data_IF_955697339886
#
_entry.id   IF_955697339886
#
_cell.length_a   1.000
_cell.length_b   1.000
_cell.length_c   1.000
_cell.angle_alpha   90.00
_cell.angle_beta   90.00
_cell.angle_gamma   90.00
#
_symmetry.space_group_name_H-M   'P 1'
#
loop_
_entity.id
_entity.type
_entity.pdbx_description
1 polymer ?
#
# COMPACT_ATOMS: atom_id res chain seq x y z
N UNK A 1 48.19 5.39 6.92
CA UNK A 1 46.93 5.13 7.38
C UNK A 1 46.25 3.99 6.48
N UNK A 2 45.57 3.04 6.91
CA UNK A 2 45.22 1.57 6.18
C UNK A 2 44.32 2.79 5.55
N UNK A 3 43.72 2.90 4.29
CA UNK A 3 42.17 3.10 3.40
C UNK A 3 40.93 2.29 4.03
N UNK A 4 40.16 2.52 4.10
CA UNK A 4 38.88 2.17 4.77
C UNK A 4 37.87 0.86 3.20
N UNK A 5 38.02 -0.34 3.33
CA UNK A 5 37.09 -0.87 1.75
C UNK A 5 36.11 -0.03 1.91
N UNK A 6 35.64 -0.57 0.07
CA UNK A 6 33.99 0.39 -0.01
C UNK A 6 33.03 -1.33 0.28
N UNK A 7 31.72 -1.18 0.41
CA UNK A 7 30.43 -1.94 0.92
C UNK A 7 29.03 -1.46 0.15
N UNK A 8 28.19 -3.05 0.30
CA UNK A 8 27.13 -2.75 -0.32
C UNK A 8 26.02 -3.37 0.50
N UNK A 9 25.19 -2.57 0.44
CA UNK A 9 24.02 -3.42 1.04
C UNK A 9 22.87 -4.20 -0.15
N UNK A 10 22.77 -5.55 -0.05
CA UNK A 10 21.54 -6.26 -0.63
C UNK A 10 20.06 -5.96 0.13
N UNK A 11 19.35 -5.49 -0.57
CA UNK A 11 17.77 -5.63 -0.08
C UNK A 11 16.97 -5.96 -1.01
N UNK A 12 16.85 -6.74 -1.12
CA UNK A 12 15.70 -7.68 -1.92
C UNK A 12 14.30 -6.95 -1.71
N UNK A 13 13.21 -6.89 -3.03
CA UNK A 13 11.92 -6.79 -2.77
C UNK A 13 10.81 -7.64 -1.89
N UNK A 14 10.04 -6.86 -0.99
CA UNK A 14 9.62 -7.35 0.10
C UNK A 14 8.50 -8.17 -0.69
N UNK A 15 8.19 -9.61 0.31
CA UNK A 15 7.09 -9.90 0.09
C UNK A 15 6.40 -10.28 1.97
N UNK A 16 4.80 -9.96 1.48
CA UNK A 16 4.28 -9.21 0.06
C UNK A 16 4.56 -8.22 -0.06
N UNK A 17 4.55 -7.83 -1.99
CA UNK A 17 4.64 -6.21 -2.74
C UNK A 17 3.64 -5.64 -2.20
N UNK A 18 2.57 -6.07 -1.73
CA UNK A 18 1.40 -5.14 -1.52
C UNK A 18 0.50 -6.22 -0.22
N UNK A 19 0.45 -5.20 0.60
CA UNK A 19 -0.79 -5.66 1.62
C UNK A 19 -2.08 -4.58 1.91
N UNK A 20 -3.14 -4.92 2.29
CA UNK A 20 -3.97 -4.22 2.75
C UNK A 20 -3.89 -3.67 3.81
N UNK A 21 -4.34 -1.97 3.70
CA UNK A 21 -4.15 -0.80 4.62
C UNK A 21 -5.23 -1.28 5.73
N UNK A 22 -4.49 -1.08 7.00
CA UNK A 22 -4.88 -1.42 8.25
C UNK A 22 -4.38 -0.12 9.08
N UNK A 23 -5.20 1.00 8.99
CA UNK A 23 -4.65 1.56 10.48
C UNK A 23 -3.88 1.45 11.74
N UNK A 24 -2.74 1.93 11.79
CA UNK A 24 -2.04 1.27 12.75
C UNK A 24 -1.83 0.21 12.80
N UNK A 25 -1.73 -0.98 11.38
CA UNK A 25 -1.26 -1.99 11.28
C UNK A 25 0.40 -2.41 11.48
N UNK A 26 0.66 -3.39 11.85
CA UNK A 26 1.89 -3.46 11.68
C UNK A 26 2.50 -4.79 10.84
N UNK A 27 3.38 -4.92 9.90
CA UNK A 27 4.16 -5.89 9.67
C UNK A 27 5.52 -5.81 9.53
N UNK A 28 6.09 -6.83 9.42
CA UNK A 28 7.86 -6.97 9.43
C UNK A 28 8.32 -6.80 7.90
N UNK A 29 9.52 -6.41 8.07
CA UNK A 29 10.54 -6.15 7.09
C UNK A 29 10.89 -7.82 7.02
N UNK A 30 10.53 -8.15 5.57
CA UNK A 30 10.62 -9.83 4.87
C UNK A 30 10.86 -9.47 3.39
N UNK A 31 11.76 -9.56 2.85
CA UNK A 31 13.45 -10.03 3.29
C UNK A 31 14.15 -9.51 4.38
N UNK A 32 14.91 -9.11 5.18
CA UNK A 32 15.49 -8.22 5.81
C UNK A 32 17.14 -8.40 5.07
N UNK A 33 17.51 -7.05 4.65
CA UNK A 33 18.52 -5.94 3.74
C UNK A 33 19.58 -7.48 4.51
N UNK A 34 20.94 -7.39 4.10
CA UNK A 34 22.10 -7.75 4.01
C UNK A 34 23.10 -6.88 3.69
N UNK A 35 24.28 -6.78 4.71
CA UNK A 35 25.73 -6.00 4.27
C UNK A 35 26.81 -6.55 3.81
N UNK A 36 27.52 -6.60 2.59
CA UNK A 36 28.58 -7.40 2.39
C UNK A 36 30.07 -7.29 3.70
N UNK A 37 29.80 -6.06 4.33
CA UNK A 37 30.77 -6.25 5.51
C UNK A 37 30.51 -7.13 6.94
N UNK A 38 29.13 -7.67 6.60
CA UNK A 38 28.44 -8.00 7.98
C UNK A 38 27.99 -7.26 8.79
N UNK A 39 28.60 -5.61 9.01
CA UNK A 39 27.97 -4.82 9.84
C UNK A 39 26.26 -4.65 10.10
N UNK A 40 25.62 -4.06 10.93
CA UNK A 40 24.30 -4.06 11.08
C UNK A 40 24.05 -2.96 9.97
N UNK A 41 22.59 -3.68 10.01
CA UNK A 41 21.61 -2.83 9.05
C UNK A 41 20.48 -2.06 9.60
N UNK A 42 20.27 -0.54 9.39
CA UNK A 42 19.44 0.09 9.65
C UNK A 42 18.06 0.51 8.73
N UNK A 43 17.42 0.90 9.09
CA UNK A 43 16.28 0.56 8.60
C UNK A 43 15.37 1.89 8.60
N UNK A 44 14.58 2.82 7.49
CA UNK A 44 13.93 4.00 8.08
C UNK A 44 12.48 3.97 6.88
N UNK A 45 12.11 4.80 6.78
CA UNK A 45 11.24 5.12 5.50
C UNK A 45 11.40 6.59 5.50
N UNK A 46 11.57 6.31 3.90
CA UNK A 46 11.32 7.23 3.03
C UNK A 46 9.89 8.46 2.49
N UNK A 47 9.06 7.84 3.57
CA UNK A 47 7.18 8.09 3.06
C UNK A 47 7.01 7.99 4.58
N UNK A 48 7.28 8.90 5.77
CA UNK A 48 6.40 8.92 7.25
C UNK A 48 5.16 9.20 6.66
N UNK A 49 4.96 10.12 6.14
CA UNK A 49 3.08 10.11 6.08
C UNK A 49 2.26 9.02 6.04
N UNK A 50 2.90 7.31 5.03
CA UNK A 50 2.70 6.74 4.68
C UNK A 50 3.28 5.50 5.67
N UNK A 51 4.09 5.38 5.89
CA UNK A 51 4.52 4.28 7.22
C UNK A 51 5.49 5.00 8.18
N UNK A 52 5.96 4.53 9.11
CA UNK A 52 7.14 4.53 9.89
C UNK A 52 7.33 3.26 10.31
N UNK A 53 9.40 3.14 10.66
CA UNK A 53 9.83 2.08 10.73
C UNK A 53 10.16 2.31 12.46
N UNK A 54 10.19 1.33 12.89
CA UNK A 54 11.20 1.18 14.38
C UNK A 54 11.90 -0.51 14.34
N UNK A 55 13.16 -0.52 14.37
CA UNK A 55 13.55 -1.43 13.71
C UNK A 55 13.53 -2.53 12.69
N UNK A 56 12.99 -3.77 12.53
CA UNK A 56 12.51 -4.42 11.77
C UNK A 56 11.56 -4.60 11.24
N UNK A 57 10.59 -3.52 12.11
CA UNK A 57 9.21 -3.61 11.93
C UNK A 57 8.62 -2.24 11.64
N UNK A 58 7.68 -2.53 10.77
CA UNK A 58 6.70 -1.21 9.78
C UNK A 58 5.59 -1.08 10.27
N UNK A 59 4.84 -0.14 10.79
CA UNK A 59 3.44 0.69 11.02
C UNK A 59 2.96 1.42 10.23
N UNK A 60 1.61 0.97 9.62
CA UNK A 60 0.94 1.70 8.39
C UNK A 60 0.43 2.88 8.94
N UNK A 61 0.11 4.08 8.42
CA UNK A 61 0.11 5.60 9.00
C UNK A 61 -1.47 5.56 7.29
N UNK A 62 -0.87 5.94 6.50
CA UNK A 62 -1.91 5.71 5.29
C UNK A 62 -1.86 4.87 4.29
N UNK A 63 -3.07 5.02 3.32
CA UNK A 63 -2.93 3.85 2.60
C UNK A 63 -2.33 4.51 1.41
N UNK A 64 -0.94 4.30 0.72
CA UNK A 64 0.24 4.03 -0.41
C UNK A 64 0.93 3.45 -0.32
N UNK A 65 1.68 3.76 -1.28
CA UNK A 65 3.50 3.38 -1.29
C UNK A 65 3.99 3.76 -0.36
N UNK A 66 4.53 2.84 0.52
CA UNK A 66 5.23 2.42 1.75
C UNK A 66 6.87 2.61 1.45
N UNK A 67 7.95 3.57 0.91
CA UNK A 67 8.85 3.21 1.00
C UNK A 67 10.20 3.15 1.85
N UNK A 68 10.38 1.60 2.17
CA UNK A 68 11.20 1.16 3.01
C UNK A 68 13.30 0.94 2.62
N UNK A 69 13.66 1.79 3.36
CA UNK A 69 15.55 2.46 3.24
C UNK A 69 16.09 1.42 4.46
N UNK A 70 16.89 0.75 3.75
CA UNK A 70 17.97 0.02 4.09
C UNK A 70 19.45 0.99 4.29
N UNK A 71 19.93 1.12 5.27
CA UNK A 71 21.09 2.29 5.59
C UNK A 71 22.46 1.29 6.40
N UNK A 72 23.28 1.46 6.41
CA UNK A 72 24.67 1.20 6.73
C UNK A 72 25.60 1.64 6.85
N UNK A 73 25.92 2.30 8.03
CA UNK A 73 27.36 2.89 8.79
C UNK A 73 28.48 1.86 8.34
N UNK A 74 29.60 2.93 7.77
CA UNK A 74 30.80 2.26 8.17
C UNK A 74 31.52 2.25 9.54
N UNK A 75 33.05 1.84 9.29
CA UNK A 75 33.90 1.20 10.55
C UNK A 75 35.42 1.49 10.11
N UNK A 76 36.67 1.42 10.75
CA UNK A 76 37.71 2.06 10.44
C UNK A 76 37.86 0.88 9.40
N UNK A 77 37.28 0.28 9.15
CA UNK A 77 37.25 -1.33 7.77
C UNK A 77 37.07 -0.86 6.41
N UNK A 78 35.73 -0.35 7.00
CA UNK A 78 34.86 0.02 5.97
C UNK A 78 33.96 1.56 5.73
N UNK A 79 33.95 1.82 4.59
CA UNK A 79 32.83 3.17 4.03
C UNK A 79 31.45 3.16 3.96
N UNK A 80 30.59 4.04 4.39
CA UNK A 80 29.27 3.69 4.65
C UNK A 80 28.28 3.47 3.79
N UNK A 81 27.62 2.40 3.35
CA UNK A 81 26.94 1.30 2.12
C UNK A 81 26.23 2.80 1.87
N UNK A 82 26.31 2.73 0.21
CA UNK A 82 24.96 3.02 -0.16
C UNK A 82 23.51 2.93 0.26
N UNK A 83 22.76 4.21 0.56
CA UNK A 83 21.08 3.25 0.47
C UNK A 83 21.02 2.81 -0.41
N UNK A 84 19.79 1.57 -0.35
CA UNK A 84 19.12 0.34 -0.61
C UNK A 84 17.76 0.81 -0.23
N UNK A 85 16.33 1.15 -1.60
CA UNK A 85 15.01 1.33 -0.80
C UNK A 85 14.35 0.23 -1.77
N UNK A 86 12.97 0.02 -0.30
CA UNK A 86 12.04 -1.19 -1.36
C UNK A 86 10.80 -0.49 -1.13
N UNK A 87 9.93 -1.28 -1.88
CA UNK A 87 8.84 -0.57 -1.80
C UNK A 87 7.42 -1.67 -1.22
N UNK A 88 6.33 -1.32 -0.92
CA UNK A 88 5.15 -1.98 -0.23
C UNK A 88 4.57 -1.25 -0.75
N UNK A 89 4.02 -1.64 -1.05
CA UNK A 89 2.35 -1.53 -1.59
C UNK A 89 0.98 -1.30 -0.41
N UNK A 90 0.54 -0.18 0.32
CA UNK A 90 -0.36 -0.33 1.21
C UNK A 90 -2.02 0.05 0.41
N UNK A 91 -2.50 -0.96 0.01
CA UNK A 91 -3.87 -0.84 -0.67
C UNK A 91 -5.23 -0.77 0.22
N UNK A 92 -5.57 0.36 -0.03
CA UNK A 92 -6.98 0.97 0.49
C UNK A 92 -8.10 -0.25 0.25
N UNK A 93 -8.88 -0.77 1.30
CA UNK A 93 -9.98 -1.36 1.50
C UNK A 93 -10.76 -0.52 0.32
N UNK A 94 -10.99 -1.90 -0.77
CA UNK A 94 -11.89 -1.64 -1.60
C UNK A 94 -13.56 -1.73 -1.00
N UNK A 95 -14.02 -0.51 -1.04
CA UNK A 95 -15.52 -0.57 -0.47
C UNK A 95 -16.25 -1.91 -1.12
N UNK A 96 -17.22 -2.22 -0.46
CA UNK A 96 -17.97 -3.13 -0.71
C UNK A 96 -19.00 -2.54 -1.75
N UNK A 97 -18.78 -3.41 -3.30
CA UNK A 97 -19.69 -2.93 -4.20
C UNK A 97 -21.26 -3.62 -3.56
N UNK A 98 -21.98 -2.53 -2.85
CA UNK A 98 -23.58 -3.57 -2.92
C UNK A 98 -24.49 -3.43 -4.05
N UNK A 99 -24.74 -4.46 -4.46
CA UNK A 99 -25.17 -4.29 -5.92
C UNK A 99 -26.70 -3.74 -5.80
N UNK A 100 -26.84 -2.48 -6.74
CA UNK A 100 -28.04 -1.89 -7.09
C UNK A 100 -28.81 -2.82 -6.78
N UNK A 101 -30.10 -2.81 -6.47
CA UNK A 101 -31.50 -3.69 -6.60
C UNK A 101 -31.82 -2.92 -7.74
N UNK A 102 -31.38 -3.95 -8.84
CA UNK A 102 -31.97 -4.05 -9.89
C UNK A 102 -33.45 -3.94 -10.17
N UNK A 103 -34.55 -3.63 -10.13
CA UNK A 103 -35.87 -3.66 -10.19
C UNK A 103 -36.41 -4.65 -11.53
N UNK A 104 -37.11 -5.38 -10.71
CA UNK A 104 -37.50 -6.52 -11.93
C UNK A 104 -38.47 -6.01 -13.14
N UNK A 105 -38.03 -6.31 -14.38
CA UNK A 105 -38.53 -5.68 -15.62
C UNK A 105 -40.57 -5.72 -15.58
N UNK A 106 -40.94 -6.25 -14.70
CA UNK A 106 -41.98 -6.59 -14.09
C UNK A 106 -42.41 -4.86 -13.76
N UNK A 107 -41.72 -4.95 -12.21
CA UNK A 107 -41.48 -3.54 -11.50
C UNK A 107 -41.53 -2.00 -12.32
N UNK A 108 -40.42 -2.25 -13.52
CA UNK A 108 -40.38 -0.92 -14.44
C UNK A 108 -41.49 -1.08 -15.56
N UNK A 109 -42.11 -2.39 -15.80
CA UNK A 109 -43.17 -1.60 -16.78
C UNK A 109 -44.30 -1.88 -15.40
N UNK A 110 -44.65 -1.78 -14.61
CA UNK A 110 -45.66 -1.19 -13.96
C UNK A 110 -45.88 0.13 -13.35
N UNK A 111 -44.65 0.96 -13.52
CA UNK A 111 -44.65 1.86 -13.08
C UNK A 111 -44.55 3.04 -14.68
N UNK A 112 -44.39 2.32 -15.62
CA UNK A 112 -44.04 3.05 -16.85
C UNK A 112 -46.16 2.84 -17.36
N UNK A 113 -46.88 1.96 -16.65
CA UNK A 113 -48.32 1.90 -16.90
C UNK A 113 -48.99 2.88 -16.42
N UNK A 114 -48.87 3.52 -14.90
CA UNK A 114 -49.80 4.40 -14.56
C UNK A 114 -50.02 5.94 -15.45
N UNK A 115 -48.70 6.06 -16.05
CA UNK A 115 -48.34 7.49 -16.96
C UNK A 115 -49.57 7.37 -17.58
N UNK A 116 -49.75 6.16 -18.24
CA UNK A 116 -50.81 6.85 -19.47
C UNK A 116 -52.25 6.39 -19.41
N UNK A 117 -52.68 5.63 -18.60
CA UNK A 117 -54.25 5.55 -18.21
C UNK A 117 -54.84 7.20 -18.05
N UNK A 118 -53.58 8.07 -17.33
CA UNK A 118 -54.34 9.58 -17.25
C UNK A 118 -54.24 10.25 -18.32
N UNK A 119 -53.30 9.88 -19.26
CA UNK A 119 -53.92 10.46 -21.00
C UNK A 119 -54.83 10.26 -22.02
N UNK A 120 -55.33 8.84 -21.45
CA UNK A 120 -56.48 8.76 -22.20
C UNK A 120 -57.83 8.88 -21.81
N UNK A 121 -58.15 9.68 -20.62
CA UNK A 121 -59.57 10.26 -20.25
C UNK A 121 -59.64 11.29 -20.58
N UNK A 122 -58.86 12.18 -21.41
CA UNK A 122 -59.46 13.56 -21.73
C UNK A 122 -59.46 13.69 -23.25
N UNK A 123 -59.64 13.19 -23.95
CA UNK A 123 -59.50 12.55 -25.12
C UNK A 123 -60.93 11.99 -25.51
N UNK A 124 -61.99 11.82 -24.76
CA UNK A 124 -63.33 11.30 -25.53
C UNK A 124 -64.65 12.54 -24.62
N UNK A 125 -64.67 13.59 -24.73
CA UNK A 125 -65.37 14.39 -24.91
C UNK A 125 -65.34 15.73 -26.18
#
# INVERSE_FOLDING_TARGET
MKAASAQTISFPAQNPASLPFVAGGTFPINPLATASSGLPVHYGSAAPDICSVSGSTVTMVAADTCTLVASQAGNANWLPAPHVSQSVVLAAAAAPVTPVPTLSQWMLLALSGLLGLLAWRRRAA
#
